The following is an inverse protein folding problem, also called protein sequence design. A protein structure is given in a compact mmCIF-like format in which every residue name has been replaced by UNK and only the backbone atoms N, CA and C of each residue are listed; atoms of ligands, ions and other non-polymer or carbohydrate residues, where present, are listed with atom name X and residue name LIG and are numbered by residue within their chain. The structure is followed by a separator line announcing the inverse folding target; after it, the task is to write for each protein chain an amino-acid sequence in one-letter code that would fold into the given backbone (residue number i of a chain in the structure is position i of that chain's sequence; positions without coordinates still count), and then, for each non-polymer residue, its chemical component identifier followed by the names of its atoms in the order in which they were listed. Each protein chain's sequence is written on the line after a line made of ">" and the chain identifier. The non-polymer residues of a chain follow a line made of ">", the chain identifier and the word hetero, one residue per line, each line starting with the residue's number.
data_IF_663194735841
#
_entry.id   IF_663194735841
#
_cell.length_a   1.000
_cell.length_b   1.000
_cell.length_c   1.000
_cell.angle_alpha   90.00
_cell.angle_beta   90.00
_cell.angle_gamma   90.00
#
_symmetry.space_group_name_H-M   'P 1'
#
loop_
_entity.id
_entity.type
_entity.pdbx_description
1 polymer ?
#
# COMPACT_ATOMS: atom_id res chain seq x y z
N UNK A 1 38.10 50.41 34.43
CA UNK A 1 38.78 49.79 33.11
C UNK A 1 37.33 48.77 33.43
N UNK A 2 36.46 48.67 32.35
CA UNK A 2 35.06 48.13 31.82
C UNK A 2 35.60 47.32 30.57
N UNK A 3 35.59 46.19 30.69
CA UNK A 3 36.52 45.20 29.42
C UNK A 3 34.73 44.89 28.75
N UNK A 4 34.55 45.25 27.61
CA UNK A 4 33.28 44.72 26.95
C UNK A 4 33.52 43.49 26.34
N UNK A 5 32.93 42.72 26.42
CA UNK A 5 32.68 40.94 25.89
C UNK A 5 32.29 41.50 24.65
N UNK A 6 33.19 40.95 23.73
CA UNK A 6 32.53 40.96 22.62
C UNK A 6 32.11 39.62 22.31
N UNK A 7 30.93 39.34 22.46
CA UNK A 7 30.08 37.85 21.95
C UNK A 7 30.28 37.91 20.50
N UNK A 8 30.25 36.51 20.04
CA UNK A 8 30.75 35.95 18.56
C UNK A 8 29.21 36.00 18.04
N UNK A 9 29.92 36.92 16.91
CA UNK A 9 28.06 36.79 16.04
C UNK A 9 28.05 35.65 15.32
N UNK A 10 26.62 35.01 15.80
CA UNK A 10 26.93 33.35 15.42
C UNK A 10 26.57 33.82 13.80
N UNK A 11 27.54 32.98 13.34
CA UNK A 11 27.17 32.63 11.77
C UNK A 11 26.04 31.40 11.71
N UNK A 12 24.86 32.61 10.77
CA UNK A 12 23.96 32.30 10.06
C UNK A 12 24.50 31.61 9.53
N UNK A 13 23.72 30.11 9.25
CA UNK A 13 23.87 29.26 7.94
C UNK A 13 23.32 29.42 7.43
N UNK A 14 24.08 29.53 6.24
CA UNK A 14 23.55 30.41 4.52
C UNK A 14 22.12 29.07 4.24
N UNK A 15 21.23 29.36 4.08
CA UNK A 15 20.06 29.21 3.60
C UNK A 15 20.08 28.92 1.84
N UNK A 16 19.79 27.68 1.42
CA UNK A 16 19.99 27.62 0.05
C UNK A 16 18.97 26.70 -0.63
N UNK A 17 18.50 27.04 -1.95
CA UNK A 17 17.70 26.50 -2.70
C UNK A 17 18.29 25.13 -3.10
N UNK A 18 18.01 24.08 -3.00
CA UNK A 18 18.47 22.66 -3.44
C UNK A 18 17.77 22.37 -4.78
N UNK A 19 17.40 22.53 -5.92
CA UNK A 19 16.86 22.10 -7.19
C UNK A 19 17.55 20.80 -7.85
N UNK A 20 16.81 19.98 -8.53
CA UNK A 20 17.47 18.88 -9.14
C UNK A 20 16.15 18.24 -10.01
N UNK A 21 16.61 17.12 -10.96
CA UNK A 21 15.84 16.04 -11.28
C UNK A 21 16.25 15.03 -11.38
N UNK A 22 15.19 13.79 -11.50
CA UNK A 22 15.38 12.44 -10.80
C UNK A 22 14.62 12.08 -12.81
N UNK A 23 15.47 11.16 -13.59
CA UNK A 23 15.70 11.29 -14.47
C UNK A 23 15.66 9.05 -14.50
N UNK A 24 15.07 8.69 -15.92
CA UNK A 24 15.15 7.23 -16.19
C UNK A 24 16.91 7.05 -16.87
N UNK A 25 17.58 6.08 -16.19
CA UNK A 25 18.85 5.70 -16.88
C UNK A 25 19.17 5.35 -17.96
N UNK A 26 17.56 4.59 -18.36
CA UNK A 26 17.45 4.17 -19.56
C UNK A 26 17.44 5.07 -20.67
N UNK A 27 15.90 5.81 -21.07
CA UNK A 27 15.75 6.83 -21.60
C UNK A 27 15.98 7.99 -21.27
N UNK A 28 17.01 8.78 -20.36
CA UNK A 28 17.18 10.20 -19.86
C UNK A 28 15.74 10.60 -19.85
N UNK A 29 14.86 10.33 -20.04
CA UNK A 29 13.49 11.34 -19.52
C UNK A 29 13.36 11.40 -18.11
N UNK A 30 12.35 12.65 -17.62
CA UNK A 30 12.48 12.81 -16.40
C UNK A 30 11.18 11.83 -16.06
N UNK A 31 11.54 11.71 -14.62
CA UNK A 31 10.39 10.92 -13.67
C UNK A 31 9.68 11.49 -13.37
N UNK A 32 8.34 11.52 -13.39
CA UNK A 32 7.55 12.42 -12.54
C UNK A 32 6.87 11.30 -11.14
N UNK A 33 6.69 12.81 -10.50
CA UNK A 33 5.99 11.75 -8.91
C UNK A 33 7.44 11.08 -8.43
N UNK A 34 8.36 11.27 -8.27
CA UNK A 34 9.77 10.28 -7.59
C UNK A 34 9.70 11.05 -6.34
N UNK A 35 9.54 10.40 -5.32
CA UNK A 35 9.98 11.00 -3.87
C UNK A 35 11.37 11.07 -3.88
N UNK A 36 11.72 12.25 -4.17
CA UNK A 36 13.39 12.63 -2.95
C UNK A 36 12.83 12.78 -1.34
N UNK A 37 13.40 12.28 -0.71
CA UNK A 37 14.22 12.99 0.90
C UNK A 37 15.29 13.14 0.83
N UNK A 38 15.53 14.25 2.04
CA UNK A 38 16.70 14.64 2.47
C UNK A 38 16.58 14.50 3.78
N UNK A 39 17.80 13.82 4.50
CA UNK A 39 17.71 13.59 6.03
C UNK A 39 19.20 14.20 6.49
N UNK A 40 19.44 14.74 7.58
CA UNK A 40 18.42 14.53 8.61
C UNK A 40 17.02 15.21 9.14
N UNK A 41 16.81 15.99 7.82
CA UNK A 41 15.85 17.37 7.98
C UNK A 41 14.38 16.53 8.10
N UNK A 42 14.06 15.54 6.92
CA UNK A 42 13.20 14.58 7.12
C UNK A 42 12.22 14.88 5.81
N UNK A 43 12.79 16.39 5.13
CA UNK A 43 12.21 17.04 4.39
C UNK A 43 11.70 15.57 2.95
N UNK A 44 10.76 15.72 2.69
CA UNK A 44 10.45 15.01 1.72
C UNK A 44 9.72 16.04 0.35
N UNK A 45 9.76 15.55 -0.97
CA UNK A 45 9.44 16.30 -2.45
C UNK A 45 8.85 15.30 -3.26
N UNK A 46 7.78 15.53 -3.99
CA UNK A 46 7.42 14.90 -5.48
C UNK A 46 7.99 15.58 -6.33
N UNK A 47 8.80 14.96 -7.30
CA UNK A 47 8.73 15.49 -8.13
C UNK A 47 7.72 16.38 -9.14
N UNK A 48 8.00 17.04 -10.44
CA UNK A 48 7.15 17.41 -11.24
C UNK A 48 7.25 16.56 -12.42
N UNK A 49 6.21 16.62 -13.37
CA UNK A 49 5.72 16.33 -14.42
C UNK A 49 7.33 16.13 -15.75
N UNK A 50 7.88 16.63 -15.67
CA UNK A 50 9.33 16.34 -16.01
C UNK A 50 10.76 16.11 -15.03
N UNK A 51 9.96 14.98 -13.88
CA UNK A 51 11.00 14.74 -12.66
C UNK A 51 12.03 16.16 -12.06
N UNK A 52 11.21 17.39 -12.13
CA UNK A 52 11.83 18.53 -11.34
C UNK A 52 11.64 18.75 -9.78
N UNK A 53 12.68 18.94 -8.97
CA UNK A 53 12.37 18.86 -7.83
C UNK A 53 12.97 20.20 -6.84
N UNK A 54 12.73 20.66 -5.96
CA UNK A 54 13.51 21.89 -5.64
C UNK A 54 12.98 21.67 -3.64
N UNK A 55 14.03 21.92 -2.64
CA UNK A 55 13.79 21.90 -1.22
C UNK A 55 14.51 23.43 -1.09
N UNK A 56 13.60 24.51 -0.03
CA UNK A 56 13.84 25.18 -0.11
C UNK A 56 14.10 25.46 1.70
N UNK A 57 15.28 26.60 1.64
CA UNK A 57 15.89 26.83 3.26
C UNK A 57 16.77 25.57 3.78
N UNK A 58 17.46 25.25 2.97
CA UNK A 58 18.46 24.10 3.24
C UNK A 58 19.66 24.37 4.07
N UNK A 59 20.00 24.46 4.88
CA UNK A 59 21.39 24.67 5.38
C UNK A 59 22.33 24.39 4.65
N UNK A 60 23.95 24.77 4.38
CA UNK A 60 24.70 24.04 3.50
C UNK A 60 25.39 22.92 5.08
N UNK A 61 25.85 22.18 4.14
CA UNK A 61 25.76 20.71 4.91
C UNK A 61 25.95 19.55 4.01
N UNK A 62 26.39 18.42 4.44
CA UNK A 62 26.17 16.50 3.65
C UNK A 62 24.59 16.54 3.94
N UNK A 63 23.88 15.81 3.45
CA UNK A 63 22.50 15.19 3.45
C UNK A 63 23.02 13.73 2.77
N UNK A 64 22.59 12.59 3.34
CA UNK A 64 21.91 11.72 3.01
C UNK A 64 20.55 11.89 2.37
N UNK A 65 20.40 11.52 0.92
CA UNK A 65 19.47 11.43 -0.12
C UNK A 65 18.93 10.30 -0.90
N UNK A 66 17.43 9.96 -0.55
CA UNK A 66 16.92 8.76 -0.85
C UNK A 66 15.89 9.20 -1.85
N UNK A 67 15.77 8.76 -3.12
CA UNK A 67 15.14 8.93 -4.15
C UNK A 67 14.38 7.23 -4.56
N UNK A 68 13.12 7.26 -4.59
CA UNK A 68 12.41 6.76 -4.99
C UNK A 68 10.92 6.66 -6.16
N UNK A 69 10.42 5.59 -6.50
CA UNK A 69 9.86 5.52 -7.46
C UNK A 69 9.25 4.06 -8.03
N UNK A 70 7.83 4.00 -7.78
CA UNK A 70 7.32 2.24 -8.12
C UNK A 70 8.03 2.01 -9.78
N UNK A 71 7.94 0.52 -9.78
CA UNK A 71 8.78 -0.05 -11.17
C UNK A 71 10.56 0.75 -11.07
N UNK A 72 11.06 1.40 -10.24
CA UNK A 72 12.75 1.94 -10.38
C UNK A 72 13.19 1.02 -9.04
N UNK A 73 14.42 1.05 -9.34
CA UNK A 73 15.23 0.48 -8.08
C UNK A 73 15.61 1.86 -7.15
N UNK A 74 15.27 2.05 -5.77
CA UNK A 74 15.60 2.63 -5.14
C UNK A 74 16.96 3.48 -5.24
N UNK A 75 16.95 4.64 -5.21
CA UNK A 75 18.66 4.94 -4.96
C UNK A 75 18.94 5.81 -4.14
N UNK A 76 19.97 5.31 -2.61
CA UNK A 76 20.49 6.05 -1.67
C UNK A 76 21.65 6.68 -1.88
N UNK A 77 22.09 7.92 -1.71
CA UNK A 77 23.25 8.39 -2.13
C UNK A 77 23.72 9.61 -1.07
N UNK A 78 24.54 10.23 -0.62
CA UNK A 78 24.91 11.37 0.00
C UNK A 78 25.39 12.14 -0.81
N UNK A 79 24.89 13.86 -0.27
CA UNK A 79 25.28 14.92 -1.46
C UNK A 79 25.62 16.16 -0.42
N UNK A 80 26.57 16.95 -0.70
CA UNK A 80 27.01 17.96 -0.70
C UNK A 80 26.46 19.34 -0.65
N UNK A 81 25.67 19.79 0.23
CA UNK A 81 24.93 21.47 -0.20
C UNK A 81 25.87 22.47 0.13
N UNK A 82 26.09 23.28 -0.59
CA UNK A 82 26.52 24.54 -0.61
C UNK A 82 25.63 25.82 -1.21
N UNK A 83 26.44 27.11 -1.58
CA UNK A 83 25.87 27.96 -2.15
C UNK A 83 25.19 27.70 -3.26
N UNK A 84 25.29 26.65 -4.57
CA UNK A 84 24.07 26.29 -5.37
C UNK A 84 24.40 25.38 -5.80
N UNK A 85 23.46 24.33 -5.95
CA UNK A 85 23.21 22.99 -5.65
C UNK A 85 22.22 22.76 -6.96
N UNK A 86 22.82 22.35 -8.19
CA UNK A 86 21.97 20.99 -9.42
C UNK A 86 22.28 20.06 -9.33
N UNK A 87 20.92 19.18 -8.72
CA UNK A 87 21.08 17.68 -8.55
C UNK A 87 20.84 17.12 -9.85
N UNK A 88 21.47 15.78 -9.89
CA UNK A 88 20.71 14.86 -11.24
C UNK A 88 21.04 13.17 -10.68
N UNK A 89 19.75 12.89 -10.10
CA UNK A 89 19.54 11.24 -9.82
C UNK A 89 19.10 10.32 -11.11
N UNK A 90 19.85 9.51 -11.04
CA UNK A 90 19.25 8.44 -12.51
C UNK A 90 18.54 7.23 -11.53
N UNK A 91 17.59 6.81 -11.72
CA UNK A 91 16.88 5.85 -11.25
C UNK A 91 17.13 4.70 -12.89
N UNK A 92 17.37 3.28 -12.37
CA UNK A 92 17.08 2.36 -12.87
C UNK A 92 15.54 1.85 -13.05
N UNK A 93 15.31 1.14 -14.12
CA UNK A 93 14.20 0.27 -13.96
C UNK A 93 14.13 -1.13 -13.14
N UNK A 94 13.44 -1.89 -12.62
CA UNK A 94 13.13 -2.97 -12.04
C UNK A 94 13.00 -3.88 -13.18
N UNK A 95 13.71 -5.26 -13.53
CA UNK A 95 13.74 -6.09 -14.73
C UNK A 95 13.99 -7.30 -13.85
N UNK A 96 12.70 -8.05 -13.70
CA UNK A 96 13.14 -9.43 -12.73
C UNK A 96 12.33 -9.88 -13.95
N UNK A 97 13.22 -11.73 -13.78
CA UNK A 97 12.87 -12.77 -15.01
C UNK A 97 11.73 -13.24 -14.15
N UNK A 98 10.76 -13.20 -14.40
CA UNK A 98 9.47 -14.12 -13.65
C UNK A 98 9.31 -15.79 -14.56
N UNK A 99 9.32 -16.71 -13.97
CA UNK A 99 9.29 -17.66 -14.68
C UNK A 99 7.03 -17.77 -14.77
N UNK A 100 6.65 -18.49 -15.42
CA UNK A 100 5.35 -19.15 -15.46
C UNK A 100 4.99 -19.66 -13.53
N UNK A 101 3.46 -19.45 -13.48
CA UNK A 101 3.35 -20.31 -12.22
C UNK A 101 3.80 -21.23 -12.21
N UNK A 102 4.35 -21.82 -11.30
CA UNK A 102 4.32 -23.33 -10.89
C UNK A 102 3.17 -23.08 -9.19
N UNK A 103 2.28 -24.35 -9.54
CA UNK A 103 1.33 -24.43 -8.54
C UNK A 103 2.05 -24.94 -7.07
N UNK A 104 2.26 -24.80 -6.01
CA UNK A 104 2.82 -25.66 -5.83
C UNK A 104 1.96 -25.70 -4.17
N UNK A 105 1.95 -26.95 -3.48
CA UNK A 105 1.10 -26.92 -2.25
C UNK A 105 1.22 -25.91 -1.62
N UNK A 106 0.24 -26.12 -0.89
CA UNK A 106 -0.33 -24.85 0.50
C UNK A 106 1.20 -25.03 1.54
N UNK A 107 2.20 -24.32 1.01
CA UNK A 107 3.23 -24.06 1.70
C UNK A 107 2.77 -23.55 3.73
N UNK A 108 3.32 -24.40 4.49
CA UNK A 108 3.11 -23.58 5.62
C UNK A 108 3.62 -22.76 6.42
N UNK A 109 3.49 -21.83 6.74
CA UNK A 109 3.89 -20.33 7.73
C UNK A 109 4.80 -20.49 8.43
N UNK A 110 5.99 -20.80 9.02
CA UNK A 110 6.83 -21.49 9.94
C UNK A 110 7.69 -20.06 10.29
N UNK A 111 8.30 -19.44 9.19
CA UNK A 111 9.33 -18.55 9.50
C UNK A 111 9.08 -17.11 9.31
N UNK A 112 7.69 -16.91 9.53
CA UNK A 112 6.99 -15.14 9.22
C UNK A 112 8.54 -14.15 9.25
N UNK A 113 8.71 -13.02 7.77
CA UNK A 113 9.16 -11.76 7.97
C UNK A 113 9.30 -11.30 6.41
N UNK A 114 9.65 -10.03 6.37
CA UNK A 114 10.21 -9.89 4.83
C UNK A 114 10.76 -10.97 4.24
N UNK A 115 10.67 -10.81 2.67
CA UNK A 115 11.82 -11.57 1.66
C UNK A 115 13.18 -11.32 2.61
N UNK A 116 13.83 -12.46 2.44
CA UNK A 116 15.60 -12.25 2.69
C UNK A 116 15.87 -12.00 0.98
N UNK A 117 16.86 -10.98 0.55
CA UNK A 117 17.04 -10.97 -0.88
C UNK A 117 18.10 -12.08 -0.89
N UNK A 118 18.96 -13.13 0.05
CA UNK A 118 19.55 -13.70 -0.28
C UNK A 118 19.49 -14.87 -0.41
N UNK A 119 17.80 -15.20 -0.35
CA UNK A 119 17.64 -16.61 -0.49
C UNK A 119 16.62 -16.43 -1.77
N UNK A 120 15.88 -14.98 -2.12
CA UNK A 120 15.17 -14.84 -3.62
C UNK A 120 15.01 -13.82 -3.61
N UNK A 121 15.88 -13.18 -4.40
CA UNK A 121 15.98 -12.03 -4.74
C UNK A 121 14.91 -11.15 -5.76
N UNK A 122 14.09 -12.14 -6.64
CA UNK A 122 13.20 -11.93 -7.53
C UNK A 122 12.39 -11.63 -6.22
N UNK A 123 11.60 -12.36 -5.43
CA UNK A 123 10.49 -11.91 -4.39
C UNK A 123 10.97 -10.46 -3.86
N UNK A 124 12.18 -10.73 -3.30
CA UNK A 124 12.40 -9.57 -2.26
C UNK A 124 12.41 -8.17 -3.28
N UNK A 125 12.75 -8.06 -4.34
CA UNK A 125 12.71 -6.90 -5.87
C UNK A 125 10.77 -6.23 -5.58
N UNK A 126 9.88 -7.65 -6.40
CA UNK A 126 8.82 -7.43 -6.12
C UNK A 126 8.51 -7.09 -5.16
N UNK A 127 8.83 -7.62 -4.12
CA UNK A 127 7.74 -7.49 -2.66
C UNK A 127 8.43 -5.40 -2.31
N UNK A 128 9.54 -4.88 -2.58
CA UNK A 128 9.73 -3.64 -2.53
C UNK A 128 8.96 -2.74 -2.98
N UNK A 129 8.79 -3.17 -4.68
CA UNK A 129 7.71 -2.77 -5.43
C UNK A 129 6.38 -2.51 -4.39
N UNK A 130 5.60 -3.60 -4.38
CA UNK A 130 4.61 -4.13 -3.71
C UNK A 130 4.25 -2.84 -1.95
N UNK A 131 5.46 -2.94 -1.39
CA UNK A 131 5.83 -1.76 -0.03
C UNK A 131 5.70 -0.40 -0.45
N UNK A 132 6.22 -0.02 -1.96
CA UNK A 132 6.65 1.15 -2.49
C UNK A 132 5.26 1.47 -3.10
N UNK A 133 4.46 1.03 -3.10
CA UNK A 133 3.14 1.36 -3.83
C UNK A 133 2.18 1.50 -2.61
N UNK A 134 2.42 0.98 -1.84
CA UNK A 134 1.64 0.99 -0.18
C UNK A 134 2.33 2.19 0.90
N UNK A 135 3.50 2.70 1.13
CA UNK A 135 4.23 3.63 1.08
C UNK A 135 3.78 5.28 0.24
N UNK A 136 3.89 4.98 -1.12
CA UNK A 136 3.35 6.05 -1.76
C UNK A 136 1.89 6.43 -1.16
N UNK A 137 0.44 5.79 -0.94
CA UNK A 137 -0.34 5.92 -0.62
C UNK A 137 -0.37 6.66 0.50
N UNK A 138 0.22 5.83 1.44
CA UNK A 138 0.49 7.16 2.56
C UNK A 138 0.77 8.71 2.54
N UNK A 139 1.69 8.59 1.95
CA UNK A 139 2.11 9.43 1.17
C UNK A 139 1.53 10.87 0.96
N UNK A 140 1.19 10.29 -0.49
CA UNK A 140 -0.23 11.33 -1.03
C UNK A 140 -1.13 11.45 -0.51
N UNK A 141 -1.52 10.48 0.41
CA UNK A 141 -2.88 10.92 1.26
C UNK A 141 -2.40 11.88 2.84
N UNK A 142 -1.06 12.34 2.86
CA UNK A 142 -0.86 13.08 4.32
C UNK A 142 -0.59 14.21 3.25
N UNK A 143 -0.14 14.66 2.33
CA UNK A 143 0.22 15.74 1.23
C UNK A 143 -1.16 15.82 1.19
N UNK A 144 -1.94 15.33 0.46
CA UNK A 144 -2.71 15.62 -0.48
C UNK A 144 -4.15 15.03 0.04
N UNK A 145 -4.84 15.32 1.57
CA UNK A 145 -6.35 14.63 2.21
C UNK A 145 -7.09 14.44 1.09
N UNK A 146 -7.76 13.01 1.12
CA UNK A 146 -9.07 12.89 -0.13
C UNK A 146 -9.96 12.25 0.81
N UNK A 147 -11.23 12.09 0.47
CA UNK A 147 -12.00 11.51 0.56
C UNK A 147 -13.00 10.55 -0.96
N UNK A 148 -13.03 9.39 -0.48
CA UNK A 148 -13.67 9.02 -1.40
C UNK A 148 -15.62 7.96 -0.95
N UNK A 149 -16.13 8.13 -2.22
CA UNK A 149 -17.60 6.89 -1.66
C UNK A 149 -17.72 6.46 -2.14
N UNK A 150 -17.93 5.19 -1.50
CA UNK A 150 -18.34 3.46 -2.17
C UNK A 150 -19.90 3.54 -1.54
N UNK A 151 -20.67 2.89 -3.08
CA UNK A 151 -21.75 2.15 -3.25
C UNK A 151 -21.71 0.79 -2.56
N UNK A 152 -22.26 0.61 -1.29
CA UNK A 152 -22.38 -1.17 -0.56
C UNK A 152 -23.79 -1.48 -1.18
N UNK A 153 -23.33 -2.22 -1.36
CA UNK A 153 -24.74 -3.37 -1.78
C UNK A 153 -24.42 -4.68 -1.05
N UNK A 154 -25.32 -5.29 -0.17
CA UNK A 154 -25.66 -6.35 0.54
C UNK A 154 -26.58 -7.77 0.48
N UNK A 155 -25.88 -9.00 -0.07
CA UNK A 155 -27.10 -9.96 -0.31
C UNK A 155 -27.21 -11.11 0.50
N UNK A 156 -28.63 -11.58 0.80
CA UNK A 156 -28.19 -12.85 1.04
C UNK A 156 -28.36 -13.72 0.42
N UNK A 157 -27.66 -15.51 0.37
CA UNK A 157 -27.54 -16.18 -0.22
C UNK A 157 -27.88 -17.74 0.50
N UNK A 158 -29.16 -17.93 -0.16
CA UNK A 158 -30.09 -18.95 0.37
C UNK A 158 -29.44 -20.51 -0.11
N UNK A 159 -29.72 -21.64 0.26
CA UNK A 159 -29.37 -23.04 -0.35
C UNK A 159 -30.59 -23.35 -1.13
N UNK A 160 -31.48 -22.80 -1.52
CA UNK A 160 -32.65 -22.96 -3.12
C UNK A 160 -31.39 -22.13 -3.79
N UNK A 161 -30.58 -21.57 -4.08
CA UNK A 161 -29.96 -20.69 -4.97
C UNK A 161 -30.39 -19.46 -5.25
N UNK A 162 -31.26 -19.11 -4.53
CA UNK A 162 -31.97 -17.82 -4.48
C UNK A 162 -31.09 -16.94 -3.84
N UNK A 163 -30.81 -15.59 -4.23
CA UNK A 163 -30.47 -14.65 -3.66
C UNK A 163 -31.77 -13.51 -3.26
N UNK A 164 -31.49 -12.76 -2.48
CA UNK A 164 -32.25 -11.82 -1.29
C UNK A 164 -31.32 -10.73 -0.94
N UNK A 165 -31.64 -9.42 -1.73
CA UNK A 165 -31.12 -7.85 -1.48
C UNK A 165 -31.51 -7.51 -0.24
N UNK A 166 -30.85 -7.25 0.95
CA UNK A 166 -30.71 -6.69 2.09
C UNK A 166 -30.77 -5.72 2.59
N UNK A 167 -29.98 -4.83 1.91
CA UNK A 167 -29.49 -3.32 2.47
C UNK A 167 -28.45 -2.81 0.98
N UNK A 168 -28.23 -1.43 1.12
CA UNK A 168 -27.41 -0.79 0.15
C UNK A 168 -27.29 0.86 0.73
N UNK A 169 -26.32 1.25 0.70
CA UNK A 169 -26.22 2.44 1.26
C UNK A 169 -25.06 3.25 0.71
N UNK A 170 -24.32 4.10 0.94
CA UNK A 170 -23.26 5.43 0.53
C UNK A 170 -22.24 5.20 1.65
N UNK A 171 -21.01 4.64 1.67
CA UNK A 171 -20.18 4.95 2.47
C UNK A 171 -18.51 6.22 2.37
N UNK A 172 -18.22 7.03 3.52
CA UNK A 172 -17.87 7.51 3.08
C UNK A 172 -16.09 7.50 3.77
N UNK A 173 -14.89 6.88 3.07
CA UNK A 173 -14.02 6.92 3.57
C UNK A 173 -12.57 7.79 3.45
N UNK A 174 -12.01 8.49 4.39
CA UNK A 174 -11.45 9.36 4.43
C UNK A 174 -9.81 8.64 4.01
N UNK A 175 -9.13 9.06 3.33
CA UNK A 175 -7.68 8.69 2.78
C UNK A 175 -6.57 8.59 4.64
N UNK A 176 -7.08 9.21 5.49
CA UNK A 176 -6.36 9.52 6.83
C UNK A 176 -7.17 8.19 8.22
N UNK A 177 -8.34 7.94 7.76
CA UNK A 177 -9.34 7.49 8.63
C UNK A 177 -9.43 6.08 8.34
N UNK A 178 -8.78 5.30 8.80
CA UNK A 178 -8.62 4.04 8.35
C UNK A 178 -7.97 3.20 9.79
N UNK A 179 -8.83 1.79 9.50
CA UNK A 179 -8.63 0.88 10.50
C UNK A 179 -6.99 0.34 10.16
N UNK A 180 -5.83 -0.06 11.06
CA UNK A 180 -4.47 -0.24 10.47
C UNK A 180 -4.37 -2.05 11.42
N UNK A 181 -3.66 -2.78 10.44
CA UNK A 181 -4.05 -4.22 10.64
C UNK A 181 -3.25 -4.40 12.07
N UNK A 182 -3.35 -5.17 12.71
CA UNK A 182 -3.14 -5.85 13.61
C UNK A 182 -3.19 -7.67 14.09
N UNK A 183 -2.26 -7.98 14.64
CA UNK A 183 -2.37 -9.66 14.44
C UNK A 183 -3.49 -10.09 15.11
N UNK A 184 -3.77 -11.24 14.43
CA UNK A 184 -5.02 -11.78 15.15
C UNK A 184 -6.35 -10.98 15.52
N UNK A 185 -6.65 -9.82 14.82
CA UNK A 185 -7.98 -8.47 14.84
C UNK A 185 -8.06 -8.16 13.83
N UNK A 186 -8.27 -8.45 13.23
CA UNK A 186 -8.63 -8.58 11.56
C UNK A 186 -10.38 -8.86 11.64
N UNK A 187 -10.94 -9.68 12.75
CA UNK A 187 -12.16 -9.17 13.14
C UNK A 187 -12.49 -8.39 14.60
N UNK A 188 -13.33 -7.62 14.27
CA UNK A 188 -13.54 -6.85 15.47
C UNK A 188 -15.20 -6.66 15.41
N UNK A 189 -15.95 -6.18 16.66
CA UNK A 189 -16.79 -6.54 17.17
C UNK A 189 -17.11 -4.50 17.17
N UNK A 190 -18.25 -4.22 16.58
CA UNK A 190 -19.15 -3.12 16.22
C UNK A 190 -20.22 -2.63 17.04
N UNK A 191 -20.46 -1.72 17.58
CA UNK A 191 -21.84 -1.65 18.44
C UNK A 191 -22.84 -1.16 17.15
N UNK A 192 -23.91 -2.05 17.28
CA UNK A 192 -25.16 -1.47 16.38
C UNK A 192 -26.31 -0.93 17.20
N UNK A 193 -27.17 -0.69 16.62
CA UNK A 193 -28.29 0.01 17.53
C UNK A 193 -29.12 -1.00 18.07
N UNK A 194 -28.47 -2.32 17.69
CA UNK A 194 -29.93 -3.29 18.72
C UNK A 194 -28.93 -4.93 18.62
N UNK A 195 -27.91 -4.68 17.91
CA UNK A 195 -26.71 -5.69 18.28
C UNK A 195 -25.04 -6.09 18.03
N UNK A 196 -24.42 -6.67 18.23
CA UNK A 196 -22.58 -6.64 18.00
C UNK A 196 -22.62 -7.17 16.58
N UNK A 197 -22.32 -5.89 15.58
CA UNK A 197 -22.56 -6.32 14.35
C UNK A 197 -20.19 -6.39 14.49
N UNK A 198 -20.07 -7.53 13.75
CA UNK A 198 -18.88 -8.35 14.02
C UNK A 198 -18.54 -7.66 12.36
N UNK A 199 -17.60 -7.36 12.22
CA UNK A 199 -16.84 -6.70 11.11
C UNK A 199 -15.35 -7.08 10.77
N UNK A 200 -15.56 -7.48 9.44
CA UNK A 200 -13.93 -8.47 9.16
C UNK A 200 -12.94 -7.34 8.66
N UNK A 201 -12.29 -6.65 8.77
CA UNK A 201 -11.52 -6.34 8.23
C UNK A 201 -10.18 -6.39 7.37
N UNK A 202 -10.72 -6.39 5.99
CA UNK A 202 -9.63 -6.76 5.04
C UNK A 202 -8.32 -6.05 4.53
N UNK A 203 -7.15 -6.50 4.81
CA UNK A 203 -6.06 -5.76 4.58
C UNK A 203 -5.76 -4.93 3.28
N UNK A 204 -6.14 -3.40 3.49
CA UNK A 204 -6.03 -2.41 2.32
C UNK A 204 -4.45 -2.76 2.21
N UNK A 205 -3.97 -1.67 0.74
CA UNK A 205 -2.88 -1.80 0.26
C UNK A 205 -1.60 -1.00 1.30
N UNK A 206 -2.05 0.03 2.39
CA UNK A 206 -1.08 0.11 3.43
C UNK A 206 -0.53 -0.80 4.15
N UNK A 207 -1.57 -1.44 4.62
CA UNK A 207 -1.07 -2.41 5.59
C UNK A 207 0.13 -3.35 5.02
N UNK A 208 -0.06 -4.18 3.62
CA UNK A 208 1.10 -4.50 3.19
C UNK A 208 3.15 -3.76 3.03
N UNK A 209 2.69 -3.05 3.35
CA UNK A 209 4.16 -1.74 3.91
C UNK A 209 3.98 -2.16 5.60
N UNK A 210 3.11 -2.22 6.22
CA UNK A 210 3.38 -2.30 7.38
C UNK A 210 4.22 -3.58 8.25
N UNK A 211 5.23 -2.95 8.89
CA UNK A 211 6.10 -3.89 10.13
C UNK A 211 5.29 -5.14 10.84
N UNK A 212 3.83 -4.58 10.97
CA UNK A 212 3.08 -5.93 12.09
C UNK A 212 3.04 -6.87 10.59
N UNK A 213 2.46 -6.43 10.29
CA UNK A 213 1.87 -7.38 8.82
C UNK A 213 3.01 -8.63 8.44
N UNK A 214 4.04 -7.70 7.97
CA UNK A 214 5.23 -8.66 7.35
C UNK A 214 5.76 -9.67 8.48
N UNK A 215 5.83 -8.96 9.66
CA UNK A 215 6.52 -10.22 11.07
C UNK A 215 5.44 -11.11 11.13
N UNK A 216 4.14 -11.42 10.70
CA UNK A 216 2.86 -11.96 10.99
C UNK A 216 2.84 -12.89 9.65
N UNK A 217 3.43 -12.65 8.47
CA UNK A 217 3.11 -13.03 7.28
C UNK A 217 4.40 -14.03 6.50
N UNK A 218 4.41 -15.06 5.91
CA UNK A 218 5.40 -15.20 4.59
C UNK A 218 4.91 -15.16 3.65
N UNK A 219 5.95 -14.43 2.74
CA UNK A 219 5.65 -14.34 1.54
C UNK A 219 6.55 -15.31 0.11
N UNK A 220 5.71 -15.08 -0.90
CA UNK A 220 6.63 -16.08 -1.74
C UNK A 220 5.70 -15.89 -3.05
N UNK A 221 6.71 -15.15 -4.44
CA UNK A 221 6.45 -15.01 -5.24
C UNK A 221 5.97 -16.21 -5.81
N UNK A 222 4.14 -16.29 -6.68
CA UNK A 222 4.37 -17.29 -7.82
C UNK A 222 4.49 -17.63 -9.06
N UNK A 223 4.96 -16.17 -9.54
CA UNK A 223 5.71 -16.39 -10.89
C UNK A 223 4.60 -15.27 -11.96
N UNK A 224 4.49 -15.73 -13.11
CA UNK A 224 3.53 -14.59 -13.85
C UNK A 224 2.15 -15.33 -13.83
N UNK A 225 0.92 -14.47 -13.73
CA UNK A 225 -0.51 -14.83 -13.81
C UNK A 225 -0.85 -13.59 -14.92
N UNK A 226 -2.36 -14.38 -15.31
CA UNK A 226 -2.96 -13.37 -16.15
C UNK A 226 -4.21 -12.67 -15.62
N UNK A 227 -4.13 -11.46 -15.74
CA UNK A 227 -5.08 -10.91 -15.37
C UNK A 227 -5.86 -9.61 -16.24
N UNK A 228 -6.87 -10.20 -16.47
CA UNK A 228 -7.63 -9.44 -18.18
C UNK A 228 -6.40 -9.42 -19.10
N UNK A 229 -6.28 -10.54 -19.56
CA UNK A 229 -5.13 -11.31 -20.38
C UNK A 229 -3.90 -10.49 -20.21
N UNK A 230 -3.40 -9.59 -19.70
CA UNK A 230 -1.98 -9.17 -19.06
C UNK A 230 -1.63 -9.75 -18.33
N UNK A 231 -0.09 -10.09 -18.44
CA UNK A 231 0.78 -10.16 -17.52
C UNK A 231 1.27 -9.52 -16.05
N UNK A 232 1.10 -10.39 -14.59
CA UNK A 232 1.51 -9.98 -13.37
C UNK A 232 1.58 -10.47 -13.12
N UNK A 233 2.23 -9.91 -11.77
CA UNK A 233 3.84 -10.58 -10.73
C UNK A 233 2.54 -11.04 -9.88
N UNK A 234 2.38 -12.21 -8.92
CA UNK A 234 1.71 -12.79 -8.28
C UNK A 234 2.80 -13.00 -7.01
N UNK A 235 2.29 -12.20 -6.09
CA UNK A 235 2.80 -12.50 -4.81
C UNK A 235 2.10 -13.02 -3.83
N UNK A 236 2.08 -13.98 -2.92
CA UNK A 236 1.06 -14.44 -2.40
C UNK A 236 1.70 -14.43 -0.72
N UNK A 237 1.22 -14.18 -0.10
CA UNK A 237 1.34 -13.95 1.88
C UNK A 237 0.43 -14.69 2.53
N UNK A 238 0.99 -16.11 3.73
CA UNK A 238 0.38 -16.53 4.44
C UNK A 238 0.57 -16.13 5.62
N UNK A 239 -0.49 -16.24 6.64
CA UNK A 239 -0.68 -16.09 8.02
C UNK A 239 0.69 -16.98 8.80
N UNK A 240 1.15 -16.96 9.68
CA UNK A 240 2.06 -17.01 10.41
C UNK A 240 1.05 -18.80 11.27
N UNK A 241 1.83 -20.13 11.42
CA UNK A 241 0.79 -20.84 11.38
C UNK A 241 0.88 -20.99 13.21
N UNK A 242 1.82 -20.26 13.61
CA UNK A 242 1.95 -19.86 15.00
C UNK A 242 0.47 -19.13 15.82
N UNK A 243 -0.31 -18.47 14.93
CA UNK A 243 -1.15 -17.41 15.25
C UNK A 243 -2.41 -18.41 15.28
N UNK A 244 -3.14 -18.28 16.35
CA UNK A 244 -4.34 -18.79 17.31
C UNK A 244 -5.68 -18.17 16.78
N UNK A 245 -5.25 -17.10 16.80
CA UNK A 245 -6.68 -15.99 16.17
C UNK A 245 -6.91 -16.12 14.65
N UNK A 246 -7.92 -15.47 14.13
CA UNK A 246 -8.57 -15.31 12.67
C UNK A 246 -7.08 -14.36 12.28
N UNK A 247 -6.79 -14.13 10.77
CA UNK A 247 -5.95 -13.60 10.42
C UNK A 247 -6.21 -13.79 8.72
N UNK A 248 -5.27 -13.67 7.92
CA UNK A 248 -5.57 -13.29 6.37
C UNK A 248 -4.55 -14.36 6.03
N UNK A 249 -4.68 -14.99 4.60
CA UNK A 249 -3.86 -15.99 3.69
C UNK A 249 -4.71 -14.70 2.56
N UNK A 250 -3.43 -14.27 1.61
CA UNK A 250 -4.14 -14.03 0.01
C UNK A 250 -2.92 -13.99 -0.73
N UNK A 251 -3.38 -13.28 -2.23
CA UNK A 251 -2.45 -13.06 -3.42
C UNK A 251 -2.66 -11.52 -3.68
N UNK A 252 -1.73 -10.89 -4.07
CA UNK A 252 -1.94 -9.49 -4.52
C UNK A 252 -0.68 -9.64 -6.11
N UNK A 253 -1.41 -8.92 -7.17
CA UNK A 253 -1.00 -8.78 -8.69
C UNK A 253 -0.71 -7.49 -8.63
N UNK A 254 0.68 -7.55 -8.99
CA UNK A 254 1.12 -6.32 -9.88
C UNK A 254 1.56 -6.39 -11.12
N UNK A 255 1.11 -5.38 -11.87
CA UNK A 255 1.59 -4.86 -13.64
C UNK A 255 2.89 -5.01 -13.65
N UNK A 256 3.39 -6.05 -14.75
CA UNK A 256 4.79 -6.23 -14.86
C UNK A 256 5.58 -4.83 -15.57
N UNK A 257 4.59 -3.82 -16.11
CA UNK A 257 5.02 -2.82 -16.66
C UNK A 257 5.35 -1.63 -16.08
N UNK A 258 4.78 -1.81 -14.41
CA UNK A 258 5.43 -0.20 -13.35
C UNK A 258 4.94 -0.74 -11.84
N UNK A 259 5.06 -2.41 -12.19
CA UNK A 259 4.60 -3.03 -10.67
C UNK A 259 3.38 -2.49 -9.77
N UNK A 260 2.75 -1.93 -10.45
CA UNK A 260 1.61 -0.90 -9.68
C UNK A 260 0.62 -1.93 -9.76
N UNK A 261 0.49 -2.01 -7.80
CA UNK A 261 -1.00 -3.49 -7.48
C UNK A 261 -2.09 -3.25 -8.25
N UNK A 262 -2.86 -4.32 -8.76
CA UNK A 262 -4.24 -4.24 -9.31
C UNK A 262 -5.27 -4.81 -8.52
N UNK A 263 -4.87 -5.94 -8.42
CA UNK A 263 -5.66 -6.52 -7.32
C UNK A 263 -5.17 -7.61 -5.97
N UNK A 264 -5.99 -7.56 -4.85
CA UNK A 264 -5.59 -8.11 -4.09
C UNK A 264 -6.87 -9.46 -4.06
N UNK A 265 -6.56 -10.68 -3.54
CA UNK A 265 -7.35 -11.52 -3.04
C UNK A 265 -7.44 -12.12 -1.57
N UNK A 266 -8.10 -11.90 -0.79
CA UNK A 266 -7.68 -12.69 0.21
C UNK A 266 -8.72 -13.90 0.77
N UNK A 267 -8.37 -14.41 1.90
CA UNK A 267 -9.39 -15.76 2.99
C UNK A 267 -8.75 -15.29 4.05
N UNK A 268 -10.27 -15.28 4.96
CA UNK A 268 -10.15 -15.42 5.95
C UNK A 268 -9.37 -16.61 7.24
N UNK A 269 -8.26 -16.78 7.82
CA UNK A 269 -7.68 -17.83 8.30
C UNK A 269 -9.03 -18.83 9.25
N UNK A 270 -8.77 -19.47 9.91
CA UNK A 270 -9.35 -19.78 11.25
C UNK A 270 -10.85 -18.68 11.19
N UNK A 271 -11.93 -18.75 10.62
CA UNK A 271 -12.96 -18.38 10.78
C UNK A 271 -13.79 -18.99 11.85
N UNK A 272 -13.59 -19.76 12.27
CA UNK A 272 -14.08 -20.46 13.94
C UNK A 272 -13.67 -19.74 14.75
N UNK A 273 -12.72 -19.07 14.85
CA UNK A 273 -12.11 -18.52 15.79
C UNK A 273 -12.77 -16.54 15.88
N UNK A 274 -13.10 -16.36 14.77
CA UNK A 274 -14.19 -15.28 14.70
C UNK A 274 -15.31 -15.24 14.73
N UNK A 275 -15.89 -16.38 14.37
CA UNK A 275 -17.27 -16.70 14.49
C UNK A 275 -17.95 -18.43 14.04
N UNK A 276 -18.11 -19.28 15.00
CA UNK A 276 -18.09 -20.49 15.01
C UNK A 276 -19.22 -21.11 14.13
N UNK A 277 -20.09 -19.60 13.42
CA UNK A 277 -21.12 -19.98 12.64
C UNK A 277 -20.28 -19.67 11.27
N UNK A 278 -19.35 -19.28 11.31
CA UNK A 278 -18.77 -18.83 9.44
C UNK A 278 -17.69 -19.60 9.18
N UNK A 279 -17.89 -20.44 8.20
CA UNK A 279 -16.67 -21.58 8.15
C UNK A 279 -15.91 -20.97 7.26
N UNK A 280 -15.79 -19.38 5.94
CA UNK A 280 -15.14 -18.87 5.18
C UNK A 280 -15.62 -17.58 4.86
N UNK A 281 -14.43 -16.75 4.91
CA UNK A 281 -14.59 -15.25 4.04
C UNK A 281 -13.56 -15.43 3.53
N UNK A 282 -13.92 -14.62 2.21
CA UNK A 282 -13.33 -14.39 0.67
C UNK A 282 -13.22 -13.33 0.42
N UNK A 283 -12.54 -12.26 0.21
CA UNK A 283 -12.70 -10.82 -0.52
C UNK A 283 -12.01 -10.60 -1.86
N UNK A 284 -11.88 -10.11 -2.91
CA UNK A 284 -11.40 -9.41 -3.80
C UNK A 284 -11.07 -7.95 -3.97
N UNK A 285 -10.56 -7.17 -3.93
CA UNK A 285 -9.96 -5.82 -3.33
C UNK A 285 -9.43 -5.88 -5.07
N UNK A 286 -10.55 -4.83 -6.21
CA UNK A 286 -9.46 -4.25 -7.15
C UNK A 286 -9.14 -2.65 -6.82
N UNK A 287 -7.90 -1.99 -7.54
CA UNK A 287 -7.82 -1.01 -7.56
C UNK A 287 -7.88 -0.23 -8.97
N UNK A 288 -7.79 1.05 -8.71
CA UNK A 288 -8.00 1.91 -9.97
C UNK A 288 -6.52 3.01 -9.66
N UNK A 289 -6.26 3.60 -10.87
CA UNK A 289 -4.89 4.49 -10.47
C UNK A 289 -6.08 6.14 -10.45
N UNK A 290 -6.16 7.14 -9.34
CA UNK A 290 -6.89 8.35 -9.60
C UNK A 290 -5.56 8.91 -9.69
N UNK A 291 -5.01 9.27 -9.21
CA UNK A 291 -3.71 10.11 -9.57
C UNK A 291 -2.46 9.67 -10.01
N UNK A 292 -1.70 9.80 -10.78
CA UNK A 292 -0.21 8.99 -11.07
C UNK A 292 0.50 8.48 -9.74
N UNK A 293 0.32 6.81 -10.09
CA UNK A 293 1.06 6.64 -8.35
C UNK A 293 0.18 6.36 -7.28
N UNK A 294 -0.92 6.58 -7.16
CA UNK A 294 -2.23 6.96 -6.21
C UNK A 294 -3.11 5.91 -6.93
N UNK A 295 -2.98 4.63 -6.27
CA UNK A 295 -3.97 4.00 -6.18
C UNK A 295 -4.93 3.78 -4.98
N UNK A 296 -6.44 3.66 -5.68
CA UNK A 296 -7.52 3.57 -4.87
C UNK A 296 -7.94 2.50 -4.90
N UNK A 297 -9.14 2.19 -4.12
CA UNK A 297 -10.12 0.93 -4.10
C UNK A 297 -11.46 1.46 -5.09
N UNK A 298 -11.41 0.43 -6.06
CA UNK A 298 -11.95 0.69 -7.22
C UNK A 298 -13.48 -0.37 -7.14
N UNK A 299 -12.69 -1.98 -6.29
CA UNK A 299 -13.92 -2.97 -6.15
C UNK A 299 -13.80 -3.53 -4.84
N UNK A 300 -15.25 -3.52 -4.15
CA UNK A 300 -14.64 -5.10 -3.33
C UNK A 300 -16.00 -6.28 -3.87
N UNK A 301 -15.58 -7.04 -3.76
CA UNK A 301 -16.23 -7.87 -3.33
C UNK A 301 -16.09 -8.97 -2.79
N UNK A 302 -17.01 -9.16 -1.47
CA UNK A 302 -16.27 -10.02 -0.38
C UNK A 302 -17.83 -11.74 -0.31
N UNK A 303 -17.28 -12.55 0.42
CA UNK A 303 -18.45 -13.61 0.30
C UNK A 303 -18.29 -14.31 1.67
N UNK A 304 -18.99 -14.49 2.17
CA UNK A 304 -19.15 -15.27 3.69
C UNK A 304 -19.87 -16.03 3.93
N UNK A 305 -19.25 -17.59 3.65
CA UNK A 305 -19.70 -18.76 3.98
C UNK A 305 -20.30 -19.02 5.31
N UNK A 306 -21.56 -19.55 5.28
CA UNK A 306 -22.21 -20.19 6.87
C UNK A 306 -21.96 -21.30 7.23
N UNK A 307 -21.54 -22.10 8.07
CA UNK A 307 -20.91 -23.31 8.61
C UNK A 307 -22.41 -24.43 8.47
N UNK A 308 -23.18 -23.44 9.26
CA UNK A 308 -24.90 -24.45 8.93
C UNK A 308 -25.57 -23.24 8.80
N UNK A 309 -26.64 -23.86 7.59
CA UNK A 309 -27.53 -22.89 7.45
C UNK A 309 -28.63 -22.38 8.29
N UNK A 310 -28.64 -21.66 8.39
CA UNK A 310 -30.06 -21.26 9.65
C UNK A 310 -31.52 -20.84 9.43
N UNK A 311 -32.60 -20.82 10.00
CA UNK A 311 -33.66 -21.55 9.72
C UNK A 311 -34.19 -20.54 8.57
N UNK A 312 -34.65 -20.71 7.23
CA UNK A 312 -34.65 -20.37 6.39
C UNK A 312 -33.76 -20.73 4.90
N UNK A 313 -32.86 -21.89 5.60
CA UNK A 313 -32.06 -22.13 4.53
C UNK A 313 -30.88 -20.86 4.14
N UNK A 314 -29.92 -19.78 5.29
CA UNK A 314 -29.22 -18.87 4.61
C UNK A 314 -27.73 -19.54 5.00
N UNK A 315 -27.11 -19.54 3.72
CA UNK A 315 -25.80 -20.01 3.59
C UNK A 315 -24.73 -19.35 3.30
N UNK A 316 -25.01 -18.11 3.24
CA UNK A 316 -24.42 -16.62 3.19
C UNK A 316 -24.39 -15.53 3.14
N UNK A 317 -23.94 -14.81 2.58
CA UNK A 317 -23.48 -13.28 2.48
C UNK A 317 -22.85 -12.89 1.35
N UNK A 318 -23.17 -11.95 0.61
CA UNK A 318 -22.05 -11.43 -0.59
C UNK A 318 -22.30 -9.64 -0.03
N UNK A 319 -21.42 -9.19 -0.36
CA UNK A 319 -21.00 -7.64 0.25
C UNK A 319 -20.69 -7.44 -1.61
N UNK A 320 -20.68 -6.32 -2.27
CA UNK A 320 -20.27 -5.60 -3.29
C UNK A 320 -20.10 -4.70 -2.98
N UNK A 321 -18.88 -3.62 -3.05
CA UNK A 321 -18.71 -1.90 -3.16
C UNK A 321 -17.77 -1.72 -4.39
N UNK A 322 -18.57 -0.67 -4.79
CA UNK A 322 -17.79 0.37 -5.71
C UNK A 322 -17.46 1.78 -5.67
N UNK A 323 -16.63 2.00 -6.19
CA UNK A 323 -16.38 3.43 -5.99
C UNK A 323 -16.79 4.26 -6.78
N UNK A 324 -17.38 5.49 -6.08
CA UNK A 324 -18.68 6.19 -7.26
C UNK A 324 -17.63 8.03 -6.86
N UNK A 325 -16.72 8.21 -6.50
CA UNK A 325 -15.89 9.64 -6.49
C UNK A 325 -15.02 9.55 -5.79
N UNK A 326 -13.54 10.34 -6.27
CA UNK A 326 -13.17 10.75 -5.06
C UNK A 326 -12.79 12.52 -5.19
N UNK A 327 -12.57 12.75 -3.95
CA UNK A 327 -12.38 14.05 -3.91
C UNK A 327 -11.40 14.53 -3.10
N UNK A 328 -10.69 15.24 -3.45
CA UNK A 328 -9.54 15.91 -2.84
C UNK A 328 -9.80 17.56 -1.97
N UNK A 329 -8.94 17.54 -1.05
CA UNK A 329 -9.03 19.07 -0.26
C UNK A 329 -8.48 19.36 -1.15
N UNK A 330 -7.20 19.31 -1.94
CA UNK A 330 -6.46 20.12 -2.89
C UNK A 330 -5.85 19.01 -3.56
N UNK A 331 -5.65 19.24 -4.68
CA UNK A 331 -4.82 18.40 -5.96
C UNK A 331 -3.46 18.70 -5.77
N UNK A 332 -2.31 17.73 -6.25
CA UNK A 332 -1.09 17.92 -6.41
C UNK A 332 -1.38 18.56 -7.76
N UNK A 333 -0.17 20.00 -7.95
CA UNK A 333 -0.12 20.36 -8.91
C UNK A 333 -0.87 22.11 -8.93
N UNK A 334 -1.97 22.07 -7.98
CA UNK A 334 -2.64 22.96 -7.69
C UNK A 334 -1.65 24.04 -6.66
N UNK A 335 -1.43 25.68 -7.36
CA UNK A 335 -0.92 26.53 -6.52
C UNK A 335 -1.63 26.80 -5.62
N UNK A 336 -1.10 27.99 -4.47
CA UNK A 336 -1.78 28.35 -3.41
C UNK A 336 -2.28 29.53 -4.17
#
# INVERSE_FOLDING_TARGET
>A
MVAAAVLPAGLEAQRVIVRGVVVSAETGEGIPYAVVVLRPQFSQRFTDDAGRFAFVEVAAGTYQVSVRQVGYRPLDTTVAVGTVVGLRFELRRVAVELAAITVSADAVCTEPGPPDPARDSALAIVFDQLRENAARYHLLADQYPFRYRMVRRLTQEFSSGDSRFVHGDTIEIRSNDRWRYRPGRVVTYGRGSLSQVKVVHLPELPDLADPNFHRTHCFRLAGLDSLDGRPHARVEFRAAAALDEADVDGSAWLDTAGYRLRRIAIRLTRPERADQEISAVSAIVTFREELPFLLVVERIFALTTRRRPGAGGLVGRTEEQRLVGVEFRRRPGESR
#
